data_IF_534914218642
#
_entry.id   IF_534914218642
#
_cell.length_a   1.000
_cell.length_b   1.000
_cell.length_c   1.000
_cell.angle_alpha   90.00
_cell.angle_beta   90.00
_cell.angle_gamma   90.00
#
_symmetry.space_group_name_H-M   'P 1'
#
loop_
_entity.id
_entity.type
_entity.pdbx_description
1 polymer ?
#
# COMPACT_ATOMS: atom_id res chain seq x y z
N UNK A 1 12.45 2.41 6.06
CA UNK A 1 11.18 1.98 6.77
C UNK A 1 11.04 0.93 5.78
N UNK A 2 10.61 -0.10 5.97
CA UNK A 2 10.56 -1.57 5.01
C UNK A 2 9.32 -1.70 5.44
N UNK A 3 8.39 -1.50 4.23
CA UNK A 3 6.64 -1.85 4.00
C UNK A 3 6.50 -2.96 3.93
N UNK A 4 6.20 -4.04 3.93
CA UNK A 4 5.70 -5.14 4.03
C UNK A 4 4.54 -5.54 3.91
N UNK A 5 3.65 -6.16 2.54
CA UNK A 5 2.68 -6.24 1.87
C UNK A 5 2.00 -7.59 2.01
N UNK A 6 0.26 -7.66 2.31
CA UNK A 6 0.06 -9.43 1.92
C UNK A 6 -1.21 -8.96 1.64
N UNK A 7 -1.22 -9.34 0.10
CA UNK A 7 -2.06 -9.19 -1.04
C UNK A 7 -3.26 -10.22 -0.61
N UNK A 8 -3.12 -11.10 0.72
CA UNK A 8 -4.23 -12.17 0.68
C UNK A 8 -5.90 -10.49 1.91
N UNK A 9 -4.91 -9.92 2.47
CA UNK A 9 -5.52 -9.00 3.38
C UNK A 9 -6.24 -8.14 2.34
N UNK A 10 -6.02 -7.97 1.36
CA UNK A 10 -6.25 -6.72 0.61
C UNK A 10 -7.65 -6.78 -0.23
N UNK A 11 -8.46 -6.36 0.24
CA UNK A 11 -9.84 -6.09 -0.16
C UNK A 11 -10.15 -5.11 -1.45
N UNK A 12 -9.41 -4.37 -2.15
CA UNK A 12 -9.29 -3.49 -2.99
C UNK A 12 -10.05 -2.01 -2.36
N UNK A 13 -9.81 -1.41 -1.79
CA UNK A 13 -10.70 -0.12 -1.04
C UNK A 13 -10.08 0.88 -1.28
N UNK A 14 -9.32 0.58 -1.96
CA UNK A 14 -8.29 1.85 -2.46
C UNK A 14 -7.93 3.09 -1.69
N UNK A 15 -7.85 2.92 -0.09
CA UNK A 15 -7.96 4.02 0.53
C UNK A 15 -6.05 4.32 0.35
N UNK A 16 -5.33 3.18 0.29
CA UNK A 16 -3.93 3.38 0.30
C UNK A 16 -3.77 4.63 -1.14
N UNK A 17 -4.37 4.45 -1.84
CA UNK A 17 -4.29 5.17 -3.55
C UNK A 17 -4.68 6.18 -3.03
N UNK A 18 -5.52 6.98 -2.44
CA UNK A 18 -6.53 8.19 -1.96
C UNK A 18 -5.11 8.78 -1.10
N UNK A 19 -5.13 8.02 0.05
CA UNK A 19 -3.68 8.88 0.98
C UNK A 19 -2.74 8.87 0.22
N UNK A 20 -2.23 7.93 -0.40
CA UNK A 20 -0.86 8.21 -1.30
C UNK A 20 -1.32 9.13 -2.15
N UNK A 21 -2.01 9.32 -2.94
CA UNK A 21 -2.02 10.55 -4.04
C UNK A 21 -2.42 12.18 -3.30
N UNK A 22 -2.83 11.78 -1.97
CA UNK A 22 -3.08 13.20 -1.37
C UNK A 22 -1.55 13.77 -0.75
N UNK A 23 -0.65 12.52 -0.34
CA UNK A 23 0.64 12.59 0.37
C UNK A 23 1.42 13.92 -0.98
N UNK A 24 1.50 13.01 -2.19
CA UNK A 24 2.31 13.49 -3.23
C UNK A 24 1.67 15.51 -4.36
N UNK A 25 0.45 15.34 -3.70
CA UNK A 25 -0.55 16.10 -4.48
C UNK A 25 -0.88 17.05 -3.45
N UNK A 26 -1.49 16.85 -2.56
CA UNK A 26 -2.17 17.50 -1.00
C UNK A 26 -3.63 17.52 -1.95
N UNK A 27 -4.30 17.04 -2.51
CA UNK A 27 -5.19 16.67 -3.71
C UNK A 27 -5.78 15.32 -3.71
N UNK A 28 -7.10 15.03 -3.75
CA UNK A 28 -7.71 13.86 -4.41
C UNK A 28 -7.82 13.23 -5.48
N UNK A 29 -7.21 12.90 -6.18
CA UNK A 29 -6.54 12.69 -7.32
C UNK A 29 -5.74 10.88 -7.76
N UNK A 30 -6.29 9.65 -7.06
CA UNK A 30 -5.63 8.31 -7.13
C UNK A 30 -4.73 8.22 -8.29
N UNK A 31 -4.87 8.96 -9.62
CA UNK A 31 -3.96 8.46 -10.63
C UNK A 31 -2.36 9.22 -10.44
N UNK A 32 -2.28 9.94 -9.66
CA UNK A 32 -1.54 10.57 -8.82
C UNK A 32 -0.32 9.39 -7.86
N UNK A 33 -0.74 8.74 -7.52
CA UNK A 33 -0.35 7.86 -6.38
C UNK A 33 0.76 7.31 -6.88
N UNK A 34 1.68 6.61 -5.75
CA UNK A 34 2.57 5.65 -6.10
C UNK A 34 1.94 3.95 -6.00
N UNK A 35 0.93 3.79 -5.20
CA UNK A 35 0.11 2.54 -4.99
C UNK A 35 -1.02 2.97 -5.87
N UNK A 36 -1.50 1.64 -6.86
CA UNK A 36 -2.27 1.55 -7.64
C UNK A 36 -3.03 0.15 -7.29
N UNK A 37 -4.12 0.24 -6.76
CA UNK A 37 -5.10 -1.51 -6.37
C UNK A 37 -5.84 -1.45 -7.48
N UNK A 38 -6.60 -2.83 -8.29
CA UNK A 38 -7.64 -3.15 -9.02
C UNK A 38 -7.91 -4.17 -8.54
N UNK A 39 -9.22 -4.38 -8.47
CA UNK A 39 -10.14 -5.70 -8.47
C UNK A 39 -10.47 -6.17 -9.88
N UNK A 40 -10.24 -7.06 -10.18
CA UNK A 40 -11.42 -7.68 -11.24
C UNK A 40 -12.84 -7.73 -11.29
N UNK A 41 -13.44 -7.51 -11.85
CA UNK A 41 -14.92 -7.30 -11.45
C UNK A 41 -15.42 -8.83 -12.23
N UNK A 42 -14.51 -9.83 -12.49
CA UNK A 42 -15.35 -11.03 -13.07
C UNK A 42 -14.68 -12.08 -12.22
N UNK A 43 -13.34 -12.29 -12.07
CA UNK A 43 -12.72 -13.16 -10.94
C UNK A 43 -12.41 -12.49 -9.45
N UNK A 44 -12.64 -11.70 -9.12
CA UNK A 44 -12.45 -10.84 -8.01
C UNK A 44 -10.91 -10.51 -7.66
N UNK A 45 -10.18 -10.91 -8.79
CA UNK A 45 -8.57 -11.11 -8.71
C UNK A 45 -8.19 -9.39 -8.17
N UNK A 46 -6.89 -9.58 -7.44
CA UNK A 46 -6.67 -8.17 -6.65
C UNK A 46 -5.01 -8.69 -7.26
N UNK A 47 -5.05 -6.94 -8.00
CA UNK A 47 -3.85 -6.72 -8.51
C UNK A 47 -3.14 -5.36 -8.10
N UNK A 48 -1.92 -5.37 -7.61
CA UNK A 48 -0.97 -4.39 -7.04
C UNK A 48 0.16 -3.72 -8.05
N UNK A 49 0.31 -2.89 -8.52
CA UNK A 49 1.43 -1.93 -9.18
C UNK A 49 1.80 -0.61 -8.07
N UNK A 50 3.35 -0.67 -7.93
CA UNK A 50 4.17 0.03 -7.00
C UNK A 50 4.86 0.37 -8.09
N UNK A 51 4.80 2.34 -8.00
CA UNK A 51 5.03 3.35 -9.17
C UNK A 51 6.56 3.42 -8.17
N UNK A 52 7.88 3.97 -9.04
CA UNK A 52 9.23 4.97 -8.72
C UNK A 52 9.28 5.49 -8.12
N UNK A 53 7.95 6.48 -7.76
CA UNK A 53 7.59 7.60 -7.48
C UNK A 53 7.25 7.82 -6.06
N UNK A 54 7.50 6.53 -4.73
CA UNK A 54 7.20 6.22 -4.13
C UNK A 54 7.66 6.45 -3.35
N UNK A 55 8.20 7.67 -2.36
CA UNK A 55 9.14 8.58 -1.21
C UNK A 55 8.94 7.90 -0.16
N UNK A 56 8.47 7.03 0.44
CA UNK A 56 7.92 6.00 1.34
C UNK A 56 7.38 7.39 2.54
N UNK A 57 6.68 8.06 2.06
CA UNK A 57 6.18 9.29 2.80
C UNK A 57 7.39 10.33 3.64
N UNK A 58 8.25 10.63 3.26
CA UNK A 58 9.72 11.45 4.01
C UNK A 58 9.21 12.46 4.45
N UNK A 59 8.04 12.78 4.30
CA UNK A 59 7.68 14.41 4.75
C UNK A 59 6.66 13.72 5.94
N UNK A 60 6.31 13.02 6.31
CA UNK A 60 5.04 12.29 7.21
C UNK A 60 5.53 11.73 8.34
N UNK A 61 5.10 11.67 9.33
CA UNK A 61 5.50 10.83 10.62
C UNK A 61 5.63 9.43 10.24
N UNK A 62 4.87 8.73 9.96
CA UNK A 62 4.76 7.61 9.10
C UNK A 62 4.00 7.51 7.72
N UNK A 63 4.62 6.02 6.80
CA UNK A 63 3.89 5.89 5.89
C UNK A 63 2.31 5.70 5.88
N UNK A 64 1.82 6.83 4.94
CA UNK A 64 -0.06 7.15 5.13
C UNK A 64 -0.76 5.95 5.14
N UNK A 65 -0.31 4.96 3.76
CA UNK A 65 -0.69 4.03 3.07
C UNK A 65 -1.07 3.05 4.17
N UNK A 66 0.03 2.37 4.86
CA UNK A 66 0.27 2.22 6.19
C UNK A 66 -0.69 2.37 7.47
N UNK A 67 -0.74 3.54 7.77
CA UNK A 67 -1.36 4.20 8.99
C UNK A 67 -2.98 3.80 8.26
N UNK A 68 -3.48 3.99 7.16
CA UNK A 68 -4.90 3.60 7.06
C UNK A 68 -5.16 2.62 5.85
N UNK A 69 -4.63 1.51 6.14
CA UNK A 69 -4.92 0.42 5.75
C UNK A 69 -5.68 -0.33 7.14
N UNK A 70 -6.58 0.01 6.90
CA UNK A 70 -7.84 -0.87 7.92
C UNK A 70 -7.76 -2.48 8.23
N UNK A 71 -7.86 -2.96 6.86
CA UNK A 71 -7.56 -4.41 6.48
C UNK A 71 -6.19 -5.10 7.21
N UNK A 72 -4.86 -4.32 7.47
CA UNK A 72 -3.63 -4.67 7.72
C UNK A 72 -2.82 -5.52 6.24
N UNK A 73 -3.09 -4.94 5.39
CA UNK A 73 -2.56 -5.68 4.27
C UNK A 73 -1.59 -4.90 4.13
N UNK A 74 -0.90 -3.66 4.47
CA UNK A 74 0.23 -3.06 4.62
C UNK A 74 0.84 -2.53 6.28
N UNK A 75 1.71 -2.94 6.47
CA UNK A 75 2.40 -2.79 7.16
C UNK A 75 3.98 -2.49 7.84
N UNK A 76 4.46 -1.80 8.61
CA UNK A 76 5.59 -1.66 9.02
C UNK A 76 6.58 -2.76 9.46
N UNK A 77 7.69 -3.37 8.81
CA UNK A 77 8.82 -4.85 9.20
C UNK A 77 9.36 -3.64 10.68
N UNK A 78 8.89 -3.82 11.63
CA UNK A 78 9.85 -3.98 13.01
C UNK A 78 10.89 -5.15 13.16
N UNK A 79 11.77 -4.36 12.81
CA UNK A 79 12.76 -5.75 13.05
C UNK A 79 12.96 -6.32 14.93
N UNK A 80 12.20 -6.01 15.82
CA UNK A 80 11.82 -7.02 16.81
C UNK A 80 10.67 -7.78 17.18
N UNK A 81 10.31 -8.75 15.82
CA UNK A 81 9.92 -10.14 16.35
C UNK A 81 9.76 -11.12 15.12
N UNK A 82 10.43 -11.97 15.41
CA UNK A 82 10.40 -13.46 14.78
C UNK A 82 10.04 -13.48 13.32
N UNK A 83 10.83 -13.60 12.40
CA UNK A 83 11.34 -14.29 11.01
C UNK A 83 9.61 -14.78 10.33
N UNK A 84 8.75 -14.53 9.73
CA UNK A 84 7.95 -15.41 9.11
C UNK A 84 7.74 -14.96 7.88
N UNK A 85 8.36 -15.72 6.83
CA UNK A 85 8.34 -15.58 5.00
C UNK A 85 7.33 -15.44 4.68
N UNK A 86 7.03 -14.26 3.81
CA UNK A 86 5.72 -14.00 3.07
C UNK A 86 6.57 -13.95 1.64
N UNK A 87 6.21 -14.90 0.75
CA UNK A 87 6.38 -15.60 -0.34
C UNK A 87 5.47 -14.33 -1.07
N UNK A 88 6.75 -13.35 -1.38
CA UNK A 88 6.26 -12.82 -2.94
C UNK A 88 6.02 -13.75 -4.32
N UNK A 89 4.85 -14.10 -4.93
CA UNK A 89 4.44 -14.37 -5.80
C UNK A 89 3.80 -12.79 -6.57
N UNK A 90 4.82 -12.90 -7.90
CA UNK A 90 4.62 -11.68 -8.28
C UNK A 90 3.25 -11.83 -9.84
#
# INVERSE_FOLDING_TARGET
>A
MKIIRDSNLCYACKTCQLVCSFHHTKTFWPERSSIIVSRNPQDGTIKWRMNATCDQCIDEEEPLCVKYCMYGALQISNKNANEQEVKDND
#
